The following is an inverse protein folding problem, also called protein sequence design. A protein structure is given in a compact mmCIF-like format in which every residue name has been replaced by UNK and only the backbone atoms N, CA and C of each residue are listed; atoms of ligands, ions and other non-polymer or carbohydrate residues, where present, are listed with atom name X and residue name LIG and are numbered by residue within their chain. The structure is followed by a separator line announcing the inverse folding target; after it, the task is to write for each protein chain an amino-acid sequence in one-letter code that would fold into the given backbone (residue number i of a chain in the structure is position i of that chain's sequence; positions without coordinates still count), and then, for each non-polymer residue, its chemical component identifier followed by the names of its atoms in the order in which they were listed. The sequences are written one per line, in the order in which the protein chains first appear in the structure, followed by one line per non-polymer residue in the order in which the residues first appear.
data_IF_436638357257
#
_entry.id   IF_436638357257
#
_cell.length_a   1.000
_cell.length_b   1.000
_cell.length_c   1.000
_cell.angle_alpha   90.00
_cell.angle_beta   90.00
_cell.angle_gamma   90.00
#
_symmetry.space_group_name_H-M   'P 1'
#
loop_
_entity.id
_entity.type
_entity.pdbx_description
1 polymer ?
#
# COMPACT_ATOMS: atom_id res chain seq x y z
N UNK A 1 22.18 -4.53 -16.42
CA UNK A 1 22.06 -6.07 -17.06
C UNK A 1 20.72 -6.67 -15.62
N UNK A 2 21.28 -6.36 -14.35
CA UNK A 2 20.74 -7.07 -13.32
C UNK A 2 18.94 -7.30 -13.81
N UNK A 3 18.24 -5.58 -13.85
CA UNK A 3 16.67 -5.01 -13.79
C UNK A 3 15.90 -6.61 -14.88
N UNK A 4 16.87 -6.33 -16.04
CA UNK A 4 16.70 -7.28 -17.40
C UNK A 4 16.39 -8.64 -17.22
N UNK A 5 17.84 -9.39 -16.47
CA UNK A 5 17.55 -10.23 -16.20
C UNK A 5 16.32 -11.12 -14.86
N UNK A 6 16.18 -10.12 -13.66
CA UNK A 6 15.46 -10.54 -13.11
C UNK A 6 13.73 -10.45 -13.51
N UNK A 7 13.30 -9.79 -14.36
CA UNK A 7 11.98 -9.89 -14.98
C UNK A 7 12.14 -10.72 -16.13
N UNK A 8 13.59 -11.30 -16.85
CA UNK A 8 13.20 -12.31 -17.26
C UNK A 8 13.20 -14.01 -16.64
N UNK A 9 13.82 -13.76 -15.49
CA UNK A 9 14.08 -14.75 -14.66
C UNK A 9 11.92 -15.32 -13.95
N UNK A 10 11.72 -13.79 -14.00
CA UNK A 10 10.00 -13.86 -13.34
C UNK A 10 9.20 -14.03 -14.95
N UNK A 11 9.41 -14.14 -16.13
CA UNK A 11 8.35 -14.35 -17.09
C UNK A 11 8.86 -16.01 -17.20
N UNK A 12 9.92 -16.26 -17.15
CA UNK A 12 10.23 -17.29 -17.86
C UNK A 12 9.60 -18.70 -16.46
N UNK A 13 9.88 -18.19 -15.13
CA UNK A 13 9.00 -18.92 -13.99
C UNK A 13 7.72 -18.92 -14.06
N UNK A 14 6.67 -18.30 -14.71
CA UNK A 14 5.77 -17.74 -15.43
C UNK A 14 5.29 -18.76 -16.30
N UNK A 15 6.25 -18.45 -17.44
CA UNK A 15 5.71 -19.82 -18.85
C UNK A 15 5.59 -21.19 -18.12
N UNK A 16 6.89 -21.56 -17.34
CA UNK A 16 6.93 -22.86 -17.10
C UNK A 16 5.85 -23.48 -15.84
N UNK A 17 5.56 -22.54 -14.96
CA UNK A 17 4.33 -22.84 -14.25
C UNK A 17 3.28 -23.22 -14.60
N UNK A 18 2.93 -22.20 -15.74
CA UNK A 18 1.53 -22.59 -16.65
C UNK A 18 1.38 -23.83 -17.32
N UNK A 19 2.69 -24.16 -17.90
CA UNK A 19 3.41 -25.47 -18.35
C UNK A 19 3.14 -26.98 -17.38
N UNK A 20 3.08 -26.44 -15.91
CA UNK A 20 3.19 -27.47 -15.07
C UNK A 20 4.10 -28.02 -14.77
N UNK A 21 5.79 -26.93 -15.14
CA UNK A 21 7.58 -28.17 -15.15
C UNK A 21 7.57 -27.33 -14.13
N UNK A 22 7.18 -27.68 -12.41
CA UNK A 22 6.58 -26.87 -11.53
C UNK A 22 8.78 -26.77 -11.09
N UNK A 23 8.95 -28.08 -10.59
CA UNK A 23 11.01 -27.67 -10.46
C UNK A 23 11.47 -26.69 -11.51
N UNK A 24 11.44 -26.85 -12.38
CA UNK A 24 11.81 -25.40 -13.66
C UNK A 24 11.57 -24.64 -13.22
N UNK A 25 10.08 -24.10 -12.93
CA UNK A 25 9.84 -23.05 -12.68
C UNK A 25 10.18 -22.22 -11.18
N UNK A 26 10.67 -23.41 -9.89
CA UNK A 26 11.60 -22.90 -9.08
C UNK A 26 12.63 -23.12 -8.98
N UNK A 27 13.34 -23.34 -10.55
CA UNK A 27 14.66 -23.30 -10.59
C UNK A 27 14.76 -22.09 -11.17
N UNK A 28 14.02 -21.31 -12.52
CA UNK A 28 13.72 -19.96 -12.42
C UNK A 28 13.57 -18.78 -11.81
N UNK A 29 12.62 -19.35 -10.60
CA UNK A 29 12.10 -18.16 -10.18
C UNK A 29 13.35 -17.71 -9.02
N UNK A 30 14.32 -18.76 -8.32
CA UNK A 30 15.43 -18.87 -7.30
C UNK A 30 16.21 -17.84 -7.84
N UNK A 31 16.60 -17.58 -9.00
CA UNK A 31 17.93 -16.03 -9.90
C UNK A 31 17.22 -14.99 -9.24
N UNK A 32 16.25 -14.82 -8.80
CA UNK A 32 15.73 -13.80 -8.53
C UNK A 32 14.67 -13.42 -6.78
N UNK A 33 15.11 -12.58 -6.46
CA UNK A 33 14.49 -12.19 -5.25
C UNK A 33 13.32 -11.27 -5.12
N UNK A 34 13.29 -10.34 -6.35
CA UNK A 34 11.68 -9.53 -6.76
C UNK A 34 10.68 -10.55 -6.47
N UNK A 35 9.64 -9.59 -6.58
CA UNK A 35 8.22 -10.24 -5.95
C UNK A 35 7.71 -10.58 -7.33
N UNK A 36 6.91 -11.26 -7.64
CA UNK A 36 6.51 -12.28 -7.04
C UNK A 36 7.60 -13.54 -6.70
N UNK A 37 8.43 -13.23 -7.05
CA UNK A 37 9.07 -14.42 -7.07
C UNK A 37 9.28 -15.26 -5.99
N UNK A 38 9.70 -15.03 -4.69
CA UNK A 38 9.73 -15.65 -3.35
C UNK A 38 8.35 -16.44 -3.08
N UNK A 39 7.51 -15.46 -3.21
CA UNK A 39 5.83 -16.13 -2.73
C UNK A 39 6.26 -17.40 -4.34
N UNK A 40 5.91 -16.98 -5.29
CA UNK A 40 5.63 -17.98 -6.00
C UNK A 40 6.71 -19.36 -5.89
N UNK A 41 8.07 -19.22 -5.53
CA UNK A 41 8.74 -20.25 -4.46
C UNK A 41 8.19 -20.92 -3.71
N UNK A 42 7.60 -20.40 -2.78
CA UNK A 42 6.72 -20.98 -1.85
C UNK A 42 5.75 -21.74 -2.07
N UNK A 43 4.50 -21.67 -2.78
CA UNK A 43 3.93 -22.42 -3.52
C UNK A 43 4.38 -23.48 -4.27
N UNK A 44 5.18 -23.47 -4.92
CA UNK A 44 6.12 -24.33 -5.82
C UNK A 44 6.74 -25.39 -4.66
N UNK A 45 7.25 -24.99 -3.48
CA UNK A 45 8.08 -25.81 -2.53
C UNK A 45 6.49 -26.75 -2.11
N UNK A 46 5.74 -25.83 -1.58
CA UNK A 46 4.04 -26.45 -1.04
C UNK A 46 3.76 -27.63 -1.96
N UNK A 47 3.64 -27.30 -2.98
CA UNK A 47 2.83 -28.06 -4.42
C UNK A 47 3.69 -29.48 -4.40
N UNK A 48 5.62 -29.21 -4.30
CA UNK A 48 6.74 -29.97 -4.53
C UNK A 48 6.50 -31.11 -3.16
N UNK A 49 5.86 -30.72 -2.18
CA UNK A 49 5.87 -31.50 -0.67
C UNK A 49 6.93 -31.13 0.03
N UNK A 50 7.86 -30.00 -0.17
CA UNK A 50 9.20 -29.66 0.24
C UNK A 50 8.40 -28.60 1.41
N UNK A 51 7.70 -29.25 2.45
CA UNK A 51 7.05 -27.93 3.46
C UNK A 51 8.66 -27.29 4.32
N UNK A 52 9.40 -27.88 4.96
CA UNK A 52 10.58 -27.31 5.73
C UNK A 52 10.77 -26.20 5.07
N UNK A 53 11.44 -26.62 3.46
CA UNK A 53 11.57 -25.85 2.72
C UNK A 53 11.01 -24.25 2.57
N UNK A 54 9.55 -24.65 2.15
CA UNK A 54 8.59 -23.14 2.19
C UNK A 54 8.78 -22.98 3.45
N UNK A 55 8.64 -23.07 4.02
CA UNK A 55 8.54 -22.87 6.12
C UNK A 55 9.73 -21.21 6.21
N UNK A 56 10.50 -22.32 5.91
CA UNK A 56 12.11 -21.27 6.21
C UNK A 56 12.22 -20.55 5.18
N UNK A 57 11.70 -20.17 3.91
CA UNK A 57 11.75 -19.44 2.84
C UNK A 57 10.27 -18.33 3.64
N UNK A 58 8.81 -18.79 4.28
CA UNK A 58 7.98 -18.08 4.09
C UNK A 58 8.89 -16.77 5.85
N UNK A 59 9.97 -17.88 6.94
CA UNK A 59 10.29 -17.17 7.78
C UNK A 59 11.20 -15.91 7.57
N UNK A 60 11.86 -16.13 6.08
CA UNK A 60 12.81 -15.01 5.61
C UNK A 60 11.86 -14.03 5.12
N UNK A 61 10.89 -14.17 4.03
CA UNK A 61 10.38 -13.00 4.06
C UNK A 61 9.19 -12.03 5.02
N UNK A 62 8.69 -12.81 6.08
CA UNK A 62 8.53 -12.57 7.13
C UNK A 62 9.22 -11.34 7.92
N UNK A 63 11.04 -11.77 8.01
CA UNK A 63 12.23 -10.92 8.48
C UNK A 63 11.99 -9.53 7.83
N UNK A 64 11.68 -9.66 6.17
CA UNK A 64 12.59 -8.70 5.48
C UNK A 64 11.34 -8.37 4.07
N UNK A 65 10.38 -8.54 4.60
CA UNK A 65 9.40 -8.28 2.98
C UNK A 65 9.53 -6.83 2.10
N UNK A 66 9.51 -7.35 0.68
CA UNK A 66 9.24 -6.05 0.25
C UNK A 66 8.46 -5.18 0.11
N UNK A 67 7.14 -6.21 -0.18
CA UNK A 67 6.18 -5.31 -0.27
C UNK A 67 4.96 -6.24 0.77
N UNK A 68 3.84 -5.11 0.81
CA UNK A 68 3.03 -5.22 1.62
C UNK A 68 2.15 -7.00 1.26
N UNK A 69 2.17 -7.54 0.00
CA UNK A 69 1.62 -8.74 -0.54
C UNK A 69 2.52 -9.84 -0.03
N UNK A 70 4.12 -9.82 -0.06
CA UNK A 70 4.87 -10.84 0.35
C UNK A 70 4.68 -10.64 2.35
N UNK A 71 4.78 -9.57 2.91
CA UNK A 71 4.09 -9.41 4.18
C UNK A 71 2.89 -10.75 4.91
N UNK A 72 2.04 -10.16 3.96
CA UNK A 72 0.85 -11.09 4.45
C UNK A 72 0.97 -12.12 3.78
N UNK A 73 1.20 -12.93 3.08
CA UNK A 73 1.18 -13.73 1.91
C UNK A 73 2.53 -14.46 3.01
N UNK A 74 3.53 -14.40 3.52
CA UNK A 74 4.24 -14.40 4.41
C UNK A 74 3.68 -14.98 5.79
N UNK A 75 3.08 -14.29 6.48
CA UNK A 75 2.45 -14.31 7.16
C UNK A 75 1.04 -15.78 7.97
N UNK A 76 -0.19 -15.23 6.51
CA UNK A 76 -1.03 -16.33 6.51
C UNK A 76 -0.82 -17.87 6.07
N UNK A 77 0.35 -17.67 4.77
CA UNK A 77 0.72 -19.14 4.51
C UNK A 77 1.92 -19.82 5.17
N UNK A 78 2.65 -18.79 6.31
CA UNK A 78 3.31 -19.83 7.16
C UNK A 78 2.71 -20.60 8.53
N UNK A 79 1.68 -19.88 8.56
CA UNK A 79 0.24 -20.34 9.76
C UNK A 79 -0.51 -21.21 9.15
N UNK A 80 -0.40 -21.49 7.92
CA UNK A 80 -1.07 -22.79 7.40
C UNK A 80 -0.38 -23.52 6.87
N UNK A 81 1.30 -23.63 6.89
CA UNK A 81 2.44 -24.17 7.15
C UNK A 81 2.60 -25.48 7.87
N UNK A 82 2.90 -24.29 9.21
CA UNK A 82 2.72 -24.83 10.43
C UNK A 82 1.29 -25.47 10.92
N UNK A 83 0.40 -25.66 10.39
CA UNK A 83 -1.11 -25.97 11.06
C UNK A 83 -0.77 -27.62 10.62
N UNK A 84 -0.03 -27.72 9.24
CA UNK A 84 0.05 -29.02 8.07
C UNK A 84 1.07 -29.66 8.23
N UNK A 85 2.41 -29.33 9.27
CA UNK A 85 3.56 -29.76 9.65
C UNK A 85 3.32 -30.79 11.13
N UNK A 86 2.18 -29.53 12.00
CA UNK A 86 2.01 -30.36 13.37
C UNK A 86 1.06 -31.94 12.97
N UNK A 87 0.92 -32.11 12.09
CA UNK A 87 0.03 -33.39 11.47
C UNK A 87 0.92 -34.70 11.16
N UNK A 88 0.28 -35.53 11.68
CA UNK A 88 1.01 -36.64 11.21
C UNK A 88 1.13 -36.79 9.37
N UNK A 89 2.01 -37.24 8.97
CA UNK A 89 2.66 -37.34 7.64
C UNK A 89 1.23 -38.34 6.61
N UNK A 90 0.36 -38.81 7.09
CA UNK A 90 -0.32 -39.60 6.46
C UNK A 90 -1.61 -39.15 6.20
N UNK A 91 -1.62 -37.57 7.22
CA UNK A 91 -2.41 -36.73 6.82
C UNK A 91 -2.18 -35.28 6.13
N UNK A 92 -1.19 -34.95 5.88
CA UNK A 92 -0.67 -34.05 5.11
C UNK A 92 -1.13 -34.06 3.72
N UNK A 93 -1.27 -32.91 3.58
CA UNK A 93 -2.28 -32.90 1.73
C UNK A 93 -3.21 -32.83 1.73
N UNK A 94 -4.11 -33.42 2.72
CA UNK A 94 -5.91 -33.77 2.93
C UNK A 94 -6.68 -32.58 3.80
N UNK A 95 -7.66 -32.61 3.17
CA UNK A 95 -8.40 -31.49 3.05
C UNK A 95 -8.51 -30.71 5.06
N UNK A 96 -8.36 -30.14 5.77
CA UNK A 96 -8.43 -29.93 6.66
C UNK A 96 -10.06 -29.69 7.34
N UNK A 97 -10.58 -30.70 8.71
CA UNK A 97 -11.64 -30.76 8.71
C UNK A 97 -11.88 -29.16 9.52
N UNK A 98 -13.73 -28.66 9.33
CA UNK A 98 -13.99 -27.20 9.82
C UNK A 98 -13.49 -26.60 10.36
N UNK A 99 -13.00 -27.76 11.68
CA UNK A 99 -12.65 -26.90 13.36
C UNK A 99 -10.85 -26.96 13.09
N UNK A 100 -10.64 -27.50 12.43
CA UNK A 100 -8.87 -27.17 12.32
C UNK A 100 -8.82 -25.85 10.24
N UNK A 101 -9.34 -25.50 10.37
CA UNK A 101 -9.39 -25.01 8.85
C UNK A 101 -8.31 -23.79 8.70
N UNK A 102 -7.77 -23.59 7.58
CA UNK A 102 -6.33 -22.90 7.30
C UNK A 102 -6.79 -21.51 7.81
N UNK A 103 -5.76 -21.24 8.74
CA UNK A 103 -6.07 -19.61 8.91
C UNK A 103 -6.72 -18.68 8.18
N UNK A 104 -7.42 -17.81 8.43
CA UNK A 104 -8.27 -16.92 7.74
C UNK A 104 -6.76 -16.07 6.96
N UNK A 105 -7.32 -15.48 6.11
CA UNK A 105 -6.28 -14.01 5.09
C UNK A 105 -5.98 -13.06 5.87
N UNK A 106 -5.38 -12.46 6.52
CA UNK A 106 -5.19 -11.33 7.14
C UNK A 106 -6.34 -10.35 6.80
N UNK A 107 -6.40 -9.95 5.83
CA UNK A 107 -7.64 -9.14 5.46
C UNK A 107 -8.36 -9.94 5.14
N UNK A 108 -9.01 -10.58 5.53
CA UNK A 108 -10.49 -11.24 5.28
C UNK A 108 -10.51 -11.30 6.71
N UNK A 109 -9.53 -11.32 7.78
CA UNK A 109 -9.83 -10.99 9.28
C UNK A 109 -10.48 -9.44 9.72
N UNK A 110 -9.44 -8.86 9.24
CA UNK A 110 -9.93 -7.19 8.77
C UNK A 110 -11.04 -6.78 8.62
N UNK A 111 -11.60 -6.96 6.93
CA UNK A 111 -12.78 -7.12 6.80
C UNK A 111 -13.88 -7.92 7.64
N UNK A 112 -13.99 -8.55 7.95
CA UNK A 112 -14.94 -9.58 8.78
C UNK A 112 -15.05 -8.54 10.01
N UNK A 113 -14.02 -8.03 10.57
CA UNK A 113 -14.09 -7.44 12.09
C UNK A 113 -14.50 -6.16 11.89
N UNK A 114 -14.65 -5.36 10.46
CA UNK A 114 -15.21 -4.17 10.53
C UNK A 114 -16.86 -3.71 10.24
N UNK A 115 -16.95 -2.27 11.06
CA UNK A 115 -18.50 -1.81 11.29
C UNK A 115 -18.75 -1.75 9.29
N UNK A 116 -20.22 -2.45 9.75
CA UNK A 116 -21.44 -2.31 8.28
C UNK A 116 -22.12 -1.32 8.85
N UNK A 117 -22.37 -0.62 7.46
CA UNK A 117 -23.32 0.56 7.58
C UNK A 117 -23.97 0.74 6.59
N UNK A 118 -25.46 1.12 6.37
CA UNK A 118 -26.67 0.84 5.16
C UNK A 118 -26.24 1.83 4.98
N UNK A 119 -26.95 1.56 3.30
CA UNK A 119 -26.53 2.62 2.08
C UNK A 119 -27.89 2.48 1.18
N UNK A 120 -28.45 3.40 0.47
CA UNK A 120 -29.76 3.34 -0.44
C UNK A 120 -28.77 2.66 -1.56
N UNK A 121 -29.58 1.88 -2.01
CA UNK A 121 -29.23 0.69 -3.17
C UNK A 121 -29.39 1.67 -4.64
N UNK A 122 -29.58 2.81 -4.74
CA UNK A 122 -29.47 3.65 -5.29
C UNK A 122 -27.46 4.38 -5.37
N UNK A 123 -27.31 3.57 -4.82
CA UNK A 123 -25.51 3.95 -4.54
C UNK A 123 -24.90 2.67 -5.13
N UNK A 124 -25.62 1.78 -5.66
CA UNK A 124 -24.76 0.61 -5.94
C UNK A 124 -24.04 0.25 -6.91
N UNK A 125 -23.29 1.53 -7.89
CA UNK A 125 -22.54 1.77 -8.62
C UNK A 125 -21.60 3.08 -8.18
N UNK A 126 -22.12 3.34 -7.03
CA UNK A 126 -21.00 4.63 -6.74
C UNK A 126 -21.07 4.36 -5.06
N UNK A 127 -20.63 3.46 -4.44
CA UNK A 127 -20.35 2.75 -3.32
C UNK A 127 -20.07 4.33 -1.97
N UNK A 128 -19.29 4.86 -2.70
CA UNK A 128 -18.21 5.59 -2.06
C UNK A 128 -18.81 6.73 -1.65
N UNK A 129 -19.68 7.31 -2.77
CA UNK A 129 -20.99 8.45 -3.14
C UNK A 129 -21.93 8.34 -2.08
N UNK A 130 -22.23 7.15 -1.68
CA UNK A 130 -23.69 6.68 -0.78
C UNK A 130 -22.52 6.70 0.77
N UNK A 131 -21.42 6.06 0.83
CA UNK A 131 -20.56 6.55 2.12
C UNK A 131 -20.85 8.02 2.71
N UNK A 132 -19.75 8.73 1.66
CA UNK A 132 -19.87 10.10 1.60
C UNK A 132 -21.57 10.34 2.10
N UNK A 133 -22.08 10.35 1.02
CA UNK A 133 -24.04 11.05 1.61
C UNK A 133 -24.18 10.23 3.40
N UNK A 134 -24.06 9.63 3.15
CA UNK A 134 -24.26 8.65 4.43
C UNK A 134 -23.22 9.80 5.62
N UNK A 135 -22.19 9.66 5.64
CA UNK A 135 -21.45 10.73 6.48
C UNK A 135 -21.87 12.26 6.88
N UNK A 136 -22.18 12.45 5.18
CA UNK A 136 -22.60 14.28 5.49
C UNK A 136 -23.72 14.11 6.34
N UNK A 137 -25.13 13.29 6.23
CA UNK A 137 -26.15 13.33 6.61
C UNK A 137 -25.47 13.60 8.36
N UNK A 138 -24.76 12.56 9.03
CA UNK A 138 -24.12 12.62 10.30
C UNK A 138 -23.09 14.30 10.43
N UNK A 139 -22.85 14.93 9.59
CA UNK A 139 -22.23 16.12 10.04
C UNK A 139 -20.78 16.60 9.46
N UNK A 140 -20.69 15.29 8.77
CA UNK A 140 -19.03 15.21 8.06
C UNK A 140 -19.20 15.69 6.80
N UNK A 141 -17.77 16.58 6.65
CA UNK A 141 -17.59 16.50 5.53
C UNK A 141 -16.44 15.44 4.62
N UNK A 142 -16.94 14.93 3.70
CA UNK A 142 -16.12 13.75 3.26
C UNK A 142 -15.89 13.75 1.58
N UNK A 143 -14.55 13.69 1.15
CA UNK A 143 -14.12 13.41 -0.38
C UNK A 143 -13.44 11.81 -0.65
N UNK A 144 -13.69 11.96 -1.62
CA UNK A 144 -12.51 10.71 -1.78
C UNK A 144 -11.23 11.10 -2.63
N UNK A 145 -10.53 10.81 -1.91
CA UNK A 145 -8.96 11.27 -1.61
C UNK A 145 -8.13 10.16 -2.38
N UNK A 146 -8.20 8.93 -1.67
CA UNK A 146 -7.40 7.86 -1.86
C UNK A 146 -5.92 7.96 -2.07
N UNK A 147 -5.31 7.73 -3.39
CA UNK A 147 -3.77 7.97 -3.23
C UNK A 147 -3.37 9.47 -3.10
N UNK A 148 -4.52 10.10 -4.41
CA UNK A 148 -4.54 11.46 -4.82
C UNK A 148 -3.52 12.17 -3.70
N UNK A 149 -4.63 12.74 -2.99
CA UNK A 149 -4.30 13.23 -1.61
C UNK A 149 -2.67 12.94 -1.22
N UNK A 150 -2.44 11.75 -0.32
CA UNK A 150 -1.08 11.65 -0.12
C UNK A 150 -0.03 12.16 -1.06
N UNK A 151 0.03 11.42 -2.72
CA UNK A 151 1.20 11.62 -3.82
C UNK A 151 1.08 13.06 -3.55
N UNK A 152 0.05 13.84 -4.05
CA UNK A 152 -0.15 15.34 -3.94
C UNK A 152 0.89 15.94 -2.68
N UNK A 153 0.16 15.73 -1.65
CA UNK A 153 1.12 16.19 -0.45
C UNK A 153 2.68 15.60 -0.58
N UNK A 154 2.90 14.68 -0.76
CA UNK A 154 4.52 14.43 -0.48
C UNK A 154 4.94 15.54 -2.13
N UNK A 155 4.31 15.19 -3.03
CA UNK A 155 4.98 15.82 -4.37
C UNK A 155 4.88 17.34 -3.96
N UNK A 156 4.76 18.03 -3.50
CA UNK A 156 4.38 19.10 -2.99
C UNK A 156 5.37 19.94 -2.04
N UNK A 157 5.22 18.38 -0.73
CA UNK A 157 6.47 18.85 0.39
C UNK A 157 8.08 19.04 -0.30
N UNK A 158 7.96 17.66 -1.17
CA UNK A 158 9.51 17.14 -1.32
C UNK A 158 9.90 17.65 -3.35
N UNK A 159 9.22 18.40 -3.36
CA UNK A 159 9.26 18.72 -5.14
C UNK A 159 10.84 19.20 -5.15
N UNK A 160 11.69 20.06 -4.85
CA UNK A 160 12.77 20.28 -4.88
C UNK A 160 13.70 19.11 -4.73
N UNK A 161 13.30 18.51 -3.52
CA UNK A 161 13.77 16.92 -3.21
C UNK A 161 13.91 16.40 -4.40
N UNK A 162 13.33 15.75 -4.96
CA UNK A 162 12.89 14.77 -6.04
C UNK A 162 13.30 15.71 -7.49
N UNK A 163 13.66 16.81 -7.71
CA UNK A 163 14.39 17.18 -8.53
C UNK A 163 15.55 17.59 -8.29
N UNK A 164 16.35 17.58 -7.27
CA UNK A 164 17.56 17.89 -6.79
C UNK A 164 18.77 17.17 -8.32
N UNK A 165 19.47 18.21 -8.58
CA UNK A 165 20.05 18.06 -9.72
C UNK A 165 21.74 17.10 -8.82
N UNK A 166 22.23 17.69 -8.12
CA UNK A 166 23.19 17.25 -7.38
C UNK A 166 23.32 15.75 -7.13
N UNK A 167 21.99 15.08 -7.18
CA UNK A 167 21.95 13.54 -7.25
C UNK A 167 22.33 12.90 -9.05
N UNK A 168 22.22 13.40 -9.88
CA UNK A 168 22.93 13.04 -11.13
C UNK A 168 21.28 11.95 -11.63
N UNK A 169 20.56 12.15 -11.35
CA UNK A 169 19.42 11.41 -11.31
C UNK A 169 18.58 11.60 -12.69
N UNK A 170 18.68 12.87 -13.01
CA UNK A 170 18.03 13.39 -14.42
C UNK A 170 19.09 13.39 -15.12
N UNK A 171 18.69 12.39 -16.45
CA UNK A 171 19.66 12.58 -17.62
C UNK A 171 18.87 13.17 -19.11
N UNK A 172 18.61 13.74 -19.28
CA UNK A 172 17.56 14.78 -20.25
C UNK A 172 16.19 15.61 -19.80
N UNK A 173 15.72 16.40 -20.80
CA UNK A 173 15.18 17.51 -19.91
C UNK A 173 13.54 17.10 -20.30
N UNK A 174 13.38 15.69 -21.11
CA UNK A 174 12.54 15.06 -20.98
C UNK A 174 11.85 14.40 -20.14
N UNK A 175 12.49 14.11 -19.62
CA UNK A 175 12.17 13.08 -18.46
C UNK A 175 11.34 13.62 -17.06
N UNK A 176 10.07 12.80 -16.62
CA UNK A 176 8.82 13.09 -15.99
C UNK A 176 9.55 12.69 -14.38
N UNK A 177 10.48 12.21 -14.71
CA UNK A 177 10.94 11.67 -13.09
C UNK A 177 12.20 11.57 -13.27
N UNK A 178 13.31 11.26 -11.57
CA UNK A 178 14.31 11.10 -12.01
C UNK A 178 14.42 9.65 -11.55
N UNK A 179 15.56 8.83 -12.39
CA UNK A 179 15.85 8.03 -12.55
C UNK A 179 15.83 6.55 -11.23
N UNK A 180 16.17 7.30 -10.25
CA UNK A 180 16.06 6.54 -9.28
C UNK A 180 15.31 6.55 -8.15
N UNK A 181 13.79 7.18 -9.08
CA UNK A 181 12.66 7.09 -8.44
C UNK A 181 12.19 6.22 -7.23
N UNK A 182 11.61 5.61 -8.30
CA UNK A 182 11.06 4.04 -8.03
C UNK A 182 12.07 2.42 -7.30
N UNK A 183 13.52 3.07 -6.90
CA UNK A 183 13.90 2.01 -6.21
C UNK A 183 14.38 2.67 -4.65
N UNK A 184 15.81 1.46 -4.28
CA UNK A 184 15.71 2.27 -2.67
C UNK A 184 16.58 3.55 -2.26
N UNK A 185 17.59 3.48 -3.80
CA UNK A 185 18.20 4.51 -3.70
C UNK A 185 17.86 5.99 -3.83
N UNK A 186 16.23 6.34 -3.90
CA UNK A 186 15.74 7.24 -3.83
C UNK A 186 15.74 7.99 -2.20
N UNK A 187 15.74 7.31 -1.48
CA UNK A 187 15.54 7.81 -0.03
C UNK A 187 17.05 7.34 0.61
N UNK A 188 17.82 6.70 0.13
CA UNK A 188 19.42 6.45 0.49
C UNK A 188 20.46 7.87 0.18
N UNK A 189 19.63 8.39 -1.09
CA UNK A 189 20.49 9.03 -1.27
C UNK A 189 19.69 11.01 -0.82
N UNK A 190 18.86 11.02 -0.89
CA UNK A 190 18.20 11.78 0.09
C UNK A 190 17.43 12.01 1.37
N UNK A 191 18.03 11.33 2.14
CA UNK A 191 17.49 11.13 3.38
C UNK A 191 17.59 11.78 4.64
N UNK A 192 18.82 12.67 4.34
CA UNK A 192 19.41 14.48 5.45
C UNK A 192 18.33 15.22 4.53
N UNK A 193 18.37 15.46 3.54
CA UNK A 193 17.49 16.86 2.57
C UNK A 193 15.94 16.57 3.27
N UNK A 194 15.20 14.96 3.05
CA UNK A 194 13.96 14.67 3.33
C UNK A 194 14.10 14.54 4.85
N UNK A 195 14.67 14.75 5.53
CA UNK A 195 14.30 14.59 7.29
C UNK A 195 14.84 16.23 7.65
N UNK A 196 15.64 16.87 6.65
CA UNK A 196 15.52 18.04 7.07
C UNK A 196 14.56 18.74 6.95
N UNK A 197 14.27 18.28 5.95
CA UNK A 197 12.16 18.95 5.02
C UNK A 197 11.38 19.09 6.06
N UNK A 198 11.19 17.83 6.49
CA UNK A 198 10.13 17.40 7.35
C UNK A 198 9.85 18.01 8.86
N UNK A 199 11.23 18.79 9.08
CA UNK A 199 11.20 19.50 10.73
C UNK A 199 10.27 21.13 10.19
N UNK A 200 10.27 21.25 9.02
CA UNK A 200 9.06 22.33 8.05
C UNK A 200 7.54 22.29 8.99
N UNK A 201 6.93 20.61 8.82
CA UNK A 201 5.49 20.15 9.10
C UNK A 201 5.24 21.18 10.51
N UNK A 202 6.50 20.75 11.16
CA UNK A 202 6.22 21.91 13.13
C UNK A 202 6.10 23.32 12.96
N UNK A 203 6.28 23.86 11.88
CA UNK A 203 6.18 25.62 11.38
C UNK A 203 5.09 25.84 10.38
N UNK A 204 4.14 26.10 11.20
CA UNK A 204 3.01 26.14 10.27
C UNK A 204 2.47 27.13 9.20
N UNK A 205 2.81 27.91 9.87
CA UNK A 205 3.19 29.09 8.70
C UNK A 205 3.93 29.01 7.51
N UNK A 206 5.35 28.48 7.68
CA UNK A 206 6.67 28.16 6.85
C UNK A 206 5.71 26.89 5.88
N UNK A 207 5.48 26.08 6.77
CA UNK A 207 5.08 25.24 5.32
C UNK A 207 3.59 25.11 4.94
N UNK A 208 2.82 25.91 5.34
CA UNK A 208 1.81 26.59 4.28
C UNK A 208 2.48 27.51 3.10
N UNK A 209 3.12 28.39 3.22
CA UNK A 209 3.63 29.13 2.34
C UNK A 209 4.35 28.38 1.75
N UNK A 210 5.11 27.34 1.67
CA UNK A 210 5.68 26.51 1.20
C UNK A 210 5.01 25.63 0.37
N UNK A 211 3.72 24.75 0.47
CA UNK A 211 2.71 24.06 0.04
C UNK A 211 2.31 24.98 -1.12
N UNK A 212 1.64 26.34 -0.54
CA UNK A 212 1.32 27.14 -1.48
C UNK A 212 1.91 27.76 -2.99
N UNK A 213 3.30 28.40 -2.29
CA UNK A 213 4.57 28.40 -3.33
C UNK A 213 5.08 27.60 -3.99
N UNK A 214 4.96 25.86 -3.98
CA UNK A 214 5.50 24.86 -4.47
C UNK A 214 4.20 24.91 -5.37
N UNK A 215 2.69 24.89 -5.18
CA UNK A 215 1.80 24.48 -5.89
C UNK A 215 1.33 25.76 -7.32
N UNK A 216 1.86 26.97 -6.66
CA UNK A 216 1.35 27.92 -7.74
C UNK A 216 2.73 28.03 -8.61
N UNK A 217 3.87 27.84 -8.20
CA UNK A 217 4.77 27.87 -9.32
C UNK A 217 5.06 26.78 -10.08
N UNK A 218 4.56 25.55 -9.73
CA UNK A 218 4.79 24.31 -10.00
C UNK A 218 3.55 23.81 -10.97
N UNK A 219 2.42 24.29 -10.89
CA UNK A 219 0.90 24.41 -11.44
C UNK A 219 1.34 23.64 -12.45
N UNK A 220 0.85 22.73 -13.45
CA UNK A 220 0.90 21.68 -14.76
C UNK A 220 1.96 20.98 -14.83
N UNK A 221 3.26 21.74 -14.22
CA UNK A 221 4.85 20.53 -14.36
C UNK A 221 4.64 19.33 -14.44
N UNK A 222 5.35 18.61 -14.54
CA UNK A 222 5.12 17.06 -14.66
C UNK A 222 6.11 16.77 -13.48
N UNK A 223 4.84 15.70 -12.53
CA UNK A 223 5.93 15.10 -11.28
C UNK A 223 4.59 13.24 -10.88
N UNK A 224 5.88 12.92 -11.03
CA UNK A 224 4.90 11.49 -10.69
C UNK A 224 3.75 11.21 -9.58
N UNK A 225 4.49 12.18 -8.55
CA UNK A 225 3.20 12.16 -7.31
C UNK A 225 2.13 13.33 -7.24
N UNK A 226 2.17 14.11 -8.40
CA UNK A 226 1.09 15.29 -8.47
C UNK A 226 0.76 14.67 -9.44
N UNK A 227 -1.14 14.55 -9.57
CA UNK A 227 -1.97 14.93 -10.04
C UNK A 227 -2.19 16.06 -10.18
N UNK A 228 -2.40 17.16 -10.90
CA UNK A 228 -2.92 18.50 -10.86
C UNK A 228 -4.73 18.90 -11.31
N UNK A 229 -5.05 18.86 -10.12
CA UNK A 229 -6.49 19.60 -10.08
C UNK A 229 -6.64 20.91 -9.35
N UNK A 230 -7.74 21.37 -9.72
CA UNK A 230 -8.06 22.95 -8.52
C UNK A 230 -8.16 22.49 -7.44
N UNK A 231 -8.75 21.08 -6.58
CA UNK A 231 -8.85 20.65 -5.45
C UNK A 231 -7.92 20.23 -4.69
N UNK A 232 -6.43 20.21 -5.53
CA UNK A 232 -5.26 19.87 -4.90
C UNK A 232 -4.68 20.57 -3.76
N UNK A 233 -4.79 21.50 -3.95
CA UNK A 233 -4.20 22.51 -2.50
C UNK A 233 -4.99 22.75 -1.57
N UNK A 234 -6.53 22.80 -1.72
CA UNK A 234 -7.43 22.81 -0.41
C UNK A 234 -7.57 21.55 -0.13
N UNK A 235 -7.24 20.22 -0.36
CA UNK A 235 -7.28 18.98 0.00
C UNK A 235 -5.97 18.59 1.54
N UNK A 236 -5.30 19.23 0.24
CA UNK A 236 -3.73 19.39 1.19
C UNK A 236 -3.37 20.13 2.41
N UNK A 237 -4.36 20.93 2.07
CA UNK A 237 -4.87 22.05 3.55
C UNK A 237 -5.80 21.65 4.28
N UNK A 238 -6.47 21.24 4.18
CA UNK A 238 -7.58 20.77 5.03
C UNK A 238 -6.66 19.45 6.11
N UNK A 239 -6.12 18.54 5.12
CA UNK A 239 -4.79 17.42 5.87
C UNK A 239 -4.03 17.69 6.61
N UNK A 240 -3.09 18.81 6.01
CA UNK A 240 -2.31 19.35 6.96
C UNK A 240 -2.70 19.91 8.02
N UNK A 241 -3.99 20.45 8.43
CA UNK A 241 -4.22 21.27 9.45
C UNK A 241 -5.07 20.35 10.42
N UNK A 242 -5.46 19.35 9.94
CA UNK A 242 -6.24 17.94 10.38
C UNK A 242 -5.40 17.11 11.14
N UNK A 243 -4.28 16.62 10.62
CA UNK A 243 -3.38 15.46 10.77
C UNK A 243 -1.82 16.23 11.62
N UNK A 244 -1.83 15.71 12.67
CA UNK A 244 -0.62 16.27 13.19
C UNK A 244 1.01 15.80 12.81
N UNK A 245 2.09 17.47 12.49
CA UNK A 245 3.17 17.04 11.92
C UNK A 245 3.71 16.07 11.90
N UNK A 246 4.00 15.56 13.24
CA UNK A 246 4.52 14.09 13.68
C UNK A 246 4.21 12.77 12.81
N UNK A 247 2.88 12.92 12.52
CA UNK A 247 2.18 11.56 12.01
C UNK A 247 2.91 11.80 10.66
N UNK A 248 2.14 13.05 10.43
CA UNK A 248 2.68 13.28 8.59
C UNK A 248 4.49 13.20 8.22
N UNK A 249 5.27 13.35 8.95
CA UNK A 249 6.66 12.92 9.50
C UNK A 249 6.72 11.91 8.84
N UNK A 250 6.28 10.72 9.71
CA UNK A 250 6.34 9.35 9.31
C UNK A 250 5.59 8.69 8.94
N UNK A 251 4.75 9.64 7.76
CA UNK A 251 4.09 9.00 6.77
C UNK A 251 4.55 9.25 5.26
N UNK A 252 5.25 10.17 5.21
CA UNK A 252 6.27 11.20 4.14
C UNK A 252 7.70 10.32 3.93
N UNK A 253 8.39 9.75 5.23
CA UNK A 253 9.05 8.93 4.88
C UNK A 253 8.53 7.36 4.87
N UNK A 254 7.41 6.79 5.36
CA UNK A 254 7.26 5.65 4.97
C UNK A 254 6.77 5.24 3.50
N UNK A 255 6.39 6.70 2.91
CA UNK A 255 6.25 6.54 1.38
C UNK A 255 7.76 6.61 0.90
N UNK A 256 8.35 7.28 1.45
CA UNK A 256 9.56 7.60 0.57
C UNK A 256 10.60 6.62 0.43
N UNK A 257 10.35 5.88 1.34
CA UNK A 257 11.24 3.95 1.98
C UNK A 257 10.72 3.34 0.33
N UNK A 258 9.46 3.34 0.09
CA UNK A 258 9.23 2.72 -1.03
C UNK A 258 7.92 3.24 -2.24
N UNK A 259 8.48 4.39 -3.10
CA UNK A 259 7.34 4.82 -3.58
C UNK A 259 7.13 4.38 -4.74
N UNK A 260 7.69 3.31 -4.97
CA UNK A 260 7.11 2.41 -6.19
C UNK A 260 5.70 2.02 -5.41
N UNK A 261 5.53 0.79 -3.84
CA UNK A 261 4.83 0.26 -3.43
C UNK A 261 3.69 0.77 -2.46
N UNK A 262 4.01 2.01 -1.74
CA UNK A 262 3.91 3.13 -0.48
C UNK A 262 3.06 4.63 -1.57
N UNK A 263 2.85 4.20 -2.41
CA UNK A 263 2.03 5.11 -3.55
C UNK A 263 0.80 5.03 -3.64
N UNK A 264 0.54 3.63 -3.36
CA UNK A 264 -1.01 3.25 -3.64
C UNK A 264 -1.49 2.25 -2.29
N UNK A 265 -2.96 2.45 -2.53
CA UNK A 265 -3.58 1.56 -1.76
C UNK A 265 -3.85 2.29 0.06
N UNK A 266 -4.04 3.73 -0.35
CA UNK A 266 -4.54 4.50 0.68
C UNK A 266 -6.14 4.38 0.90
N UNK A 267 -6.86 4.77 2.04
CA UNK A 267 -8.03 4.77 2.24
C UNK A 267 -8.62 5.82 0.78
N UNK A 268 -10.43 4.87 1.06
CA UNK A 268 -10.98 5.75 -0.83
C UNK A 268 -11.30 7.65 -0.06
N UNK A 269 -11.70 7.54 1.03
CA UNK A 269 -11.82 8.76 1.32
C UNK A 269 -11.40 9.22 2.45
N UNK A 270 -11.28 10.37 2.81
CA UNK A 270 -11.06 10.94 3.97
C UNK A 270 -11.92 12.13 4.55
N UNK A 271 -12.34 11.82 5.62
CA UNK A 271 -14.14 12.32 6.26
C UNK A 271 -13.40 13.37 7.44
N UNK A 272 -14.06 14.59 7.31
CA UNK A 272 -13.62 15.49 9.08
C UNK A 272 -14.81 16.18 9.19
N UNK A 273 -14.78 16.95 10.13
CA UNK A 273 -15.94 17.67 10.79
C UNK A 273 -14.73 18.73 11.45
N UNK A 274 -15.52 19.30 12.55
CA UNK A 274 -14.59 20.28 13.44
C UNK A 274 -13.85 19.68 14.41
N UNK A 275 -14.52 18.65 14.80
CA UNK A 275 -13.46 17.68 15.96
C UNK A 275 -12.72 16.76 15.66
N UNK A 276 -13.64 16.20 14.58
CA UNK A 276 -12.64 15.06 14.47
C UNK A 276 -12.38 14.60 12.46
N UNK A 277 -11.60 14.11 12.26
CA UNK A 277 -11.20 13.23 11.36
C UNK A 277 -11.03 11.68 10.78
N UNK A 278 -11.50 11.03 10.54
CA UNK A 278 -10.99 9.94 9.84
C UNK A 278 -10.65 9.26 8.25
N UNK A 279 -9.40 8.40 7.88
CA UNK A 279 -9.74 7.89 6.60
C UNK A 279 -10.60 6.75 6.83
N UNK A 280 -11.20 6.39 5.42
CA UNK A 280 -12.14 5.44 5.14
C UNK A 280 -11.65 4.46 4.30
N UNK A 281 -11.67 3.50 4.42
CA UNK A 281 -11.52 2.07 3.01
C UNK A 281 -12.84 1.82 2.90
N UNK A 282 -13.88 1.90 1.96
CA UNK A 282 -14.75 1.00 1.46
C UNK A 282 -15.04 0.41 0.76
N UNK A 283 -15.80 -1.04 1.42
CA UNK A 283 -16.13 -2.18 0.89
C UNK A 283 -17.15 -2.48 0.61
N UNK A 284 -17.78 -2.57 -0.76
CA UNK A 284 -19.19 -3.43 -1.13
C UNK A 284 -18.94 -4.78 -0.79
N UNK A 285 -20.59 -5.50 -0.96
CA UNK A 285 -19.93 -6.76 0.18
C UNK A 285 -19.63 -7.81 -0.82
N UNK A 286 -19.11 -7.62 -1.99
CA UNK A 286 -18.12 -8.46 -2.67
C UNK A 286 -16.77 -8.28 -3.00
N UNK A 287 -16.27 -6.95 -2.12
CA UNK A 287 -14.95 -6.79 -2.23
C UNK A 287 -14.48 -7.52 -1.54
N UNK A 288 -12.91 -7.28 -1.41
CA UNK A 288 -12.03 -7.68 -0.52
C UNK A 288 -11.08 -6.60 -0.21
N UNK A 289 -10.35 -6.58 0.89
CA UNK A 289 -9.46 -5.70 1.31
C UNK A 289 -8.12 -6.23 0.21
N UNK A 290 -7.22 -5.48 -0.17
CA UNK A 290 -6.11 -5.81 -0.46
C UNK A 290 -5.57 -6.05 0.58
N UNK A 291 -4.05 -6.49 0.52
CA UNK A 291 -2.51 -6.61 1.15
C UNK A 291 -2.15 -5.12 1.32
N UNK A 292 -2.04 -4.14 0.58
CA UNK A 292 -1.37 -2.87 0.55
C UNK A 292 -2.46 -1.92 1.51
N UNK A 293 -3.65 -2.28 1.21
CA UNK A 293 -4.92 -1.15 1.88
C UNK A 293 -4.82 -1.78 3.17
N UNK A 294 -4.83 -3.21 3.52
CA UNK A 294 -4.33 -3.47 4.96
C UNK A 294 -3.20 -3.33 5.73
N UNK A 295 -2.18 -3.05 4.71
CA UNK A 295 -0.67 -2.21 5.37
C UNK A 295 -0.86 -1.19 6.08
N UNK A 296 -1.61 -0.07 5.13
CA UNK A 296 -1.79 1.09 5.07
C UNK A 296 -2.58 1.36 6.29
N UNK A 297 -3.61 0.65 6.65
CA UNK A 297 -4.99 0.65 7.80
C UNK A 297 -3.62 0.52 9.00
N UNK A 298 -3.38 -0.64 8.96
CA UNK A 298 -2.43 -1.04 10.01
C UNK A 298 -1.42 0.41 10.57
N UNK A 299 -0.46 0.73 9.68
CA UNK A 299 0.55 1.92 9.45
C UNK A 299 -0.05 3.34 9.95
N UNK A 300 -1.56 3.52 9.85
CA UNK A 300 -2.40 4.58 10.73
C UNK A 300 -2.33 4.02 11.83
N UNK A 301 -3.11 2.85 12.04
CA UNK A 301 -3.28 3.00 13.61
C UNK A 301 -1.62 2.94 14.37
N UNK A 302 -0.73 2.63 13.85
CA UNK A 302 0.34 2.24 14.77
C UNK A 302 1.07 4.07 14.92
N UNK A 303 0.64 4.53 13.81
CA UNK A 303 1.32 6.61 14.27
C UNK A 303 -0.30 7.13 14.76
N UNK A 304 -1.25 6.50 15.08
CA UNK A 304 -2.40 7.09 15.91
C UNK A 304 -3.00 8.37 14.76
N UNK A 305 -2.94 7.46 13.38
CA UNK A 305 -4.09 8.45 12.58
C UNK A 305 -5.51 7.73 12.60
N UNK A 306 -6.39 8.35 12.46
CA UNK A 306 -7.79 7.23 12.53
C UNK A 306 -7.84 6.93 11.56
N UNK A 307 -7.69 5.83 11.20
CA UNK A 307 -8.40 4.99 10.10
C UNK A 307 -9.35 3.86 9.93
N UNK A 308 -10.10 3.47 9.66
CA UNK A 308 -11.21 2.24 9.19
C UNK A 308 -11.78 1.67 8.13
N UNK A 309 -12.06 0.81 8.09
CA UNK A 309 -13.08 -0.01 7.15
C UNK A 309 -14.65 0.27 6.97
N UNK A 310 -14.99 0.62 6.00
CA UNK A 310 -16.45 0.80 6.21
C UNK A 310 -16.76 -0.59 5.20
N UNK A 311 -17.84 -1.91 6.09
CA UNK A 311 -18.42 -2.26 4.92
C UNK A 311 -19.21 -1.71 4.46
N UNK A 312 -20.27 -1.96 3.40
CA UNK A 312 -21.53 -1.28 3.28
C UNK A 312 -22.21 -2.45 2.68
N UNK A 313 -23.93 -2.77 3.28
CA UNK A 313 -25.36 -3.02 3.05
C UNK A 313 -26.01 -2.45 2.53
N UNK A 314 -26.55 -2.36 1.50
CA UNK A 314 -27.30 -2.16 0.43
C UNK A 314 -28.76 -2.43 1.15
N UNK A 315 -29.75 -1.24 1.58
CA UNK A 315 -31.11 -1.44 1.84
C UNK A 315 -31.78 -2.02 0.88
N UNK A 316 -32.75 -3.03 1.27
CA UNK A 316 -33.62 -3.30 0.26
C UNK A 316 -34.63 -2.56 0.14
N UNK A 317 -35.08 -2.23 -1.35
CA UNK A 317 -35.98 -1.52 -1.89
C UNK A 317 -37.49 -1.89 -1.45
#
# INVERSE_FOLDING_TARGET
ARPVFDKFALRMGALLERNRLNDQALLAYQHTDQPPSPERRVRLLHKLGRLPEALALCERMRAGPQNADEKYFATDFMARLEAELGREPEQRGARLPETLRTPRKSTTLQLQASEAIRVDAGFRHRVEQGVIHHLTERGYRAVHSENYLWCGFCGLLLWDIIFDEDQQAIHHPLQRAPSDLHTPRFLEKRQTQILDRLKILHRREECIQLLQRTHAEKYGMGNPLVGWHESLLDLVMVCYQKIQPAQLERLVLEMARNLRENTRGFPDLFAWNDEEYCLIEVKSPNDHLSAQQLYWLHFFHEIGIPAKVLRVEFMSQ
#
